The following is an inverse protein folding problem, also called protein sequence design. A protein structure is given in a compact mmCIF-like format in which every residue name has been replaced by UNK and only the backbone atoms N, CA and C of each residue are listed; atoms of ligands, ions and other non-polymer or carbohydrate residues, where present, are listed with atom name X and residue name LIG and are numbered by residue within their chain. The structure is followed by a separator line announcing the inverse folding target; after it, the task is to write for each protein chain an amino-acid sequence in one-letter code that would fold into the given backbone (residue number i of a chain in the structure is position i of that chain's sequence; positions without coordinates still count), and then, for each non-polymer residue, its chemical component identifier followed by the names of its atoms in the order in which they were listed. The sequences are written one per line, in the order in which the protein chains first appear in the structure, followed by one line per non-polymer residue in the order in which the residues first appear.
data_IF_183223915530
#
_entry.id   IF_183223915530
#
_cell.length_a   1.000
_cell.length_b   1.000
_cell.length_c   1.000
_cell.angle_alpha   90.00
_cell.angle_beta   90.00
_cell.angle_gamma   90.00
#
_symmetry.space_group_name_H-M   'P 1'
#
loop_
_entity.id
_entity.type
_entity.pdbx_description
1 polymer ?
#
# COMPACT_ATOMS: atom_id res chain seq x y z
N UNK A 1 -9.81 6.92 26.14
CA UNK A 1 -9.57 7.54 24.85
C UNK A 1 -10.14 6.08 24.12
N UNK A 2 -10.90 6.10 23.24
CA UNK A 2 -11.77 5.08 22.45
C UNK A 2 -10.38 4.84 21.58
N UNK A 3 -10.14 3.15 21.48
CA UNK A 3 -8.66 2.70 20.66
C UNK A 3 -9.72 1.80 19.85
N UNK A 4 -9.72 1.80 18.58
CA UNK A 4 -10.56 1.36 17.27
C UNK A 4 -9.38 0.79 16.77
N UNK A 5 -9.55 -0.97 16.52
CA UNK A 5 -8.69 -1.64 15.32
C UNK A 5 -9.52 -2.12 14.74
N UNK A 6 -9.44 -1.83 12.99
CA UNK A 6 -10.11 -2.54 12.22
C UNK A 6 -8.78 -3.47 11.73
N UNK A 7 -9.15 -4.82 11.96
CA UNK A 7 -8.11 -5.96 11.53
C UNK A 7 -8.96 -6.94 10.29
N UNK A 8 -8.36 -6.86 9.24
CA UNK A 8 -8.63 -8.50 8.22
C UNK A 8 -7.73 -9.50 8.61
N UNK A 9 -8.39 -10.21 8.97
CA UNK A 9 -8.25 -11.86 9.04
C UNK A 9 -6.88 -12.54 8.04
N UNK A 10 -6.11 -12.99 8.52
CA UNK A 10 -4.94 -13.76 7.18
C UNK A 10 -5.25 -14.08 5.74
N UNK A 11 -6.61 -14.83 6.06
CA UNK A 11 -7.56 -15.57 4.55
C UNK A 11 -8.38 -14.65 3.81
N UNK A 12 -8.16 -13.19 4.38
CA UNK A 12 -8.90 -11.70 4.18
C UNK A 12 -10.32 -12.52 3.68
N UNK A 13 -10.79 -13.57 5.00
CA UNK A 13 -12.06 -13.92 4.77
C UNK A 13 -12.60 -13.06 5.88
N UNK A 14 -12.39 -12.32 6.93
CA UNK A 14 -13.29 -11.62 7.56
C UNK A 14 -12.55 -10.36 7.78
N UNK A 15 -13.23 -8.95 8.36
CA UNK A 15 -12.65 -7.60 8.75
C UNK A 15 -13.56 -6.95 10.05
N UNK A 16 -12.56 -7.13 10.86
CA UNK A 16 -13.04 -7.01 12.24
C UNK A 16 -12.91 -5.22 12.74
N UNK A 17 -14.36 -4.58 13.29
CA UNK A 17 -13.97 -3.62 14.09
C UNK A 17 -14.26 -4.07 16.14
N UNK A 18 -12.46 -3.68 16.46
CA UNK A 18 -12.44 -3.52 17.55
C UNK A 18 -12.66 -2.25 18.51
N UNK A 19 -13.10 -2.20 19.49
CA UNK A 19 -13.16 -0.99 20.68
C UNK A 19 -12.89 -1.48 21.66
N UNK A 20 -11.43 -1.47 21.85
CA UNK A 20 -10.71 -1.12 23.53
C UNK A 20 -10.62 -2.93 23.05
N UNK A 21 -10.64 -3.96 22.21
CA UNK A 21 -10.64 -5.23 22.24
C UNK A 21 -11.54 -6.02 22.28
N UNK A 22 -13.17 -5.30 22.33
CA UNK A 22 -14.22 -5.98 22.62
C UNK A 22 -14.68 -5.57 21.16
N UNK A 23 -15.15 -7.04 20.51
CA UNK A 23 -15.69 -7.15 19.18
C UNK A 23 -17.31 -6.48 18.65
N UNK A 24 -17.20 -5.10 17.83
CA UNK A 24 -18.09 -3.98 17.96
C UNK A 24 -18.89 -4.19 16.73
N UNK A 25 -18.43 -5.15 15.57
CA UNK A 25 -18.60 -5.05 14.08
C UNK A 25 -17.64 -6.52 13.36
N UNK A 26 -18.33 -7.19 12.85
CA UNK A 26 -17.52 -8.26 11.99
C UNK A 26 -17.93 -8.16 10.60
N UNK A 27 -17.42 -7.76 9.39
CA UNK A 27 -18.05 -8.69 8.18
C UNK A 27 -17.31 -9.57 7.37
N UNK A 28 -18.33 -10.43 7.24
CA UNK A 28 -17.31 -11.56 6.78
C UNK A 28 -17.30 -11.53 4.86
N UNK A 29 -16.11 -11.78 3.80
CA UNK A 29 -16.10 -11.59 2.75
C UNK A 29 -16.29 -10.12 2.27
N UNK A 30 -15.31 -9.08 2.99
CA UNK A 30 -15.50 -7.92 2.65
C UNK A 30 -15.46 -7.18 1.53
N UNK A 31 -16.25 -7.15 0.76
CA UNK A 31 -16.36 -6.42 -0.44
C UNK A 31 -15.91 -5.14 -0.67
N UNK A 32 -15.48 -4.41 0.45
CA UNK A 32 -14.79 -3.08 0.93
C UNK A 32 -14.62 -3.08 1.27
N UNK A 33 -13.05 -2.30 1.54
CA UNK A 33 -12.87 -1.98 2.98
C UNK A 33 -13.54 -0.95 3.50
N UNK A 34 -13.99 -1.43 4.69
CA UNK A 34 -14.59 -0.53 5.91
C UNK A 34 -14.38 0.55 6.00
N UNK A 35 -12.76 0.82 5.55
CA UNK A 35 -12.12 1.77 6.08
C UNK A 35 -12.55 3.68 6.15
N UNK A 36 -13.00 4.00 4.52
CA UNK A 36 -13.40 4.72 4.27
C UNK A 36 -15.07 5.89 4.86
N UNK A 37 -15.53 4.05 5.39
CA UNK A 37 -17.18 4.34 5.91
C UNK A 37 -17.53 5.01 7.44
N UNK A 38 -15.91 3.94 7.93
CA UNK A 38 -15.69 4.03 9.31
C UNK A 38 -14.88 5.16 9.72
N UNK A 39 -13.55 6.17 8.73
CA UNK A 39 -13.23 6.76 9.29
C UNK A 39 -13.84 8.30 8.65
N UNK A 40 -15.10 8.74 8.38
CA UNK A 40 -15.78 9.75 8.12
C UNK A 40 -17.02 9.88 9.51
N UNK A 41 -17.74 8.52 10.39
CA UNK A 41 -18.37 8.42 11.20
C UNK A 41 -17.21 8.76 12.36
N UNK A 42 -15.81 8.31 12.33
CA UNK A 42 -15.13 8.40 13.97
C UNK A 42 -14.95 9.92 14.27
N UNK A 43 -15.77 10.18 15.44
CA UNK A 43 -15.07 11.24 16.03
C UNK A 43 -13.99 12.00 16.91
N UNK A 44 -13.13 12.25 16.26
CA UNK A 44 -12.07 13.21 17.22
C UNK A 44 -12.42 13.04 18.65
N UNK A 45 -10.81 12.65 19.84
CA UNK A 45 -9.78 12.35 19.20
C UNK A 45 -9.63 10.61 19.75
N UNK A 46 -9.83 9.69 18.50
CA UNK A 46 -10.15 8.50 18.16
C UNK A 46 -8.55 7.77 17.93
N UNK A 47 -7.90 7.30 18.86
CA UNK A 47 -6.80 6.15 17.79
C UNK A 47 -7.23 5.01 17.02
N UNK A 48 -6.88 5.19 15.99
CA UNK A 48 -7.85 4.18 14.59
C UNK A 48 -6.04 3.58 14.05
N UNK A 49 -6.60 2.35 14.68
CA UNK A 49 -5.39 1.24 13.84
C UNK A 49 -5.93 0.55 12.73
N UNK A 50 -5.60 0.12 11.87
CA UNK A 50 -5.74 -0.91 10.52
C UNK A 50 -4.72 -2.09 10.57
N UNK A 51 -4.83 -2.91 10.35
CA UNK A 51 -4.41 -4.24 10.28
C UNK A 51 -4.61 -5.50 9.33
N UNK A 52 -3.98 -6.15 9.06
CA UNK A 52 -4.10 -7.59 8.96
C UNK A 52 -2.94 -8.54 9.21
N UNK A 53 -3.55 -10.20 9.43
CA UNK A 53 -2.65 -10.82 10.00
C UNK A 53 -2.11 -10.18 11.15
N UNK A 54 -2.72 -9.59 12.42
CA UNK A 54 -2.06 -8.89 13.63
C UNK A 54 -1.41 -7.83 13.58
N UNK A 55 -0.78 -7.40 12.16
CA UNK A 55 0.29 -6.77 12.16
C UNK A 55 -0.97 -5.53 11.95
N UNK A 56 -0.26 -4.23 12.89
CA UNK A 56 -1.87 -3.03 12.48
C UNK A 56 -0.74 -1.69 12.54
N UNK A 57 -0.99 -0.36 11.89
CA UNK A 57 -0.51 0.45 11.68
C UNK A 57 -1.57 1.66 11.95
N UNK A 58 -1.02 3.04 12.74
CA UNK A 58 -1.49 3.53 12.70
C UNK A 58 -1.93 4.88 11.76
N UNK A 59 -3.59 5.18 11.52
CA UNK A 59 -3.26 6.03 10.60
C UNK A 59 -3.62 7.70 10.94
N UNK A 60 -3.19 8.37 9.87
CA UNK A 60 -2.70 9.82 10.29
C UNK A 60 -4.22 10.48 10.97
N UNK A 61 -4.00 11.03 11.57
CA UNK A 61 -5.17 11.88 12.29
C UNK A 61 -5.88 13.27 11.28
N UNK A 62 -6.80 13.38 10.58
CA UNK A 62 -6.48 14.30 9.33
C UNK A 62 -6.37 15.94 10.62
N UNK A 63 -7.32 15.88 11.81
CA UNK A 63 -7.26 17.14 12.12
C UNK A 63 -5.80 17.54 12.47
N UNK A 64 -4.35 16.74 12.09
CA UNK A 64 -3.51 17.13 12.24
C UNK A 64 -2.68 17.81 10.99
N UNK A 65 -3.68 17.82 9.95
CA UNK A 65 -2.75 18.00 8.83
C UNK A 65 -2.51 16.82 7.88
N UNK A 66 -1.67 15.79 8.73
CA UNK A 66 -0.96 14.44 8.17
C UNK A 66 -1.97 14.38 7.03
N UNK A 67 -1.36 13.94 6.00
CA UNK A 67 -1.88 13.39 4.95
C UNK A 67 -1.43 12.34 4.06
N UNK A 68 -1.01 10.68 4.57
CA UNK A 68 -0.82 9.56 3.57
C UNK A 68 -1.40 8.85 3.56
N UNK A 69 -1.45 7.91 2.29
CA UNK A 69 -2.23 7.15 2.06
C UNK A 69 -2.44 5.53 3.11
N UNK A 70 -3.47 5.21 3.32
CA UNK A 70 -3.68 4.33 4.43
C UNK A 70 -3.60 2.76 3.81
N UNK A 71 -3.55 1.58 4.35
CA UNK A 71 -3.25 0.71 3.78
C UNK A 71 -4.73 0.44 3.30
N UNK A 72 -4.74 -0.33 2.07
CA UNK A 72 -5.68 -0.80 1.80
C UNK A 72 -5.66 -2.87 0.96
N UNK A 73 -6.93 -2.96 0.79
CA UNK A 73 -6.41 -4.39 -0.03
C UNK A 73 -5.72 -5.21 -0.70
N UNK A 74 -5.21 -3.58 -1.52
CA UNK A 74 -4.06 -4.40 -2.16
C UNK A 74 -2.46 -4.64 -1.49
N UNK A 75 -2.62 -3.45 -0.73
CA UNK A 75 -1.47 -4.21 0.59
C UNK A 75 -1.56 -5.49 1.27
N UNK A 76 -3.12 -5.76 1.45
CA UNK A 76 -3.68 -7.19 2.68
C UNK A 76 -2.97 -8.32 1.51
N UNK A 77 -3.54 -7.98 -0.07
CA UNK A 77 -3.27 -9.12 -1.10
C UNK A 77 -1.74 -9.35 -0.86
N UNK A 78 -1.03 -8.48 -1.26
CA UNK A 78 0.25 -8.59 -1.50
C UNK A 78 1.12 -8.86 0.10
N UNK A 79 1.03 -8.62 0.90
CA UNK A 79 1.00 -9.10 2.46
C UNK A 79 0.80 -10.82 2.28
N UNK A 80 -0.12 -11.36 1.58
CA UNK A 80 -0.66 -12.68 1.69
C UNK A 80 0.15 -12.95 0.73
N UNK A 81 0.11 -12.94 -0.47
CA UNK A 81 1.10 -13.56 -0.94
C UNK A 81 2.62 -13.50 -0.74
N UNK A 82 2.89 -12.55 -0.16
CA UNK A 82 4.51 -12.56 0.50
C UNK A 82 4.61 -13.84 1.60
N UNK A 83 3.41 -13.71 2.15
CA UNK A 83 3.91 -15.06 3.47
C UNK A 83 3.48 -16.40 2.93
N UNK A 84 3.04 -16.79 1.41
CA UNK A 84 2.34 -17.94 1.22
C UNK A 84 3.57 -17.99 0.38
N UNK A 85 4.23 -17.25 -0.74
CA UNK A 85 5.29 -17.77 -1.76
C UNK A 85 6.78 -17.23 -1.66
N UNK A 86 6.42 -16.31 -0.84
CA UNK A 86 8.37 -16.27 -0.51
C UNK A 86 8.84 -16.60 0.73
N UNK A 87 9.42 -17.51 0.80
CA UNK A 87 10.36 -18.10 1.88
C UNK A 87 11.41 -17.66 2.75
N UNK A 88 11.67 -17.28 1.67
CA UNK A 88 13.43 -16.59 2.39
C UNK A 88 13.78 -14.90 1.92
N UNK A 89 13.94 -13.80 2.74
CA UNK A 89 13.82 -12.68 2.39
C UNK A 89 15.18 -12.34 3.03
N UNK A 90 16.64 -12.12 2.23
CA UNK A 90 17.71 -11.01 3.72
C UNK A 90 17.30 -9.62 3.78
N UNK A 91 16.87 -9.37 2.61
CA UNK A 91 16.80 -7.67 2.28
C UNK A 91 15.69 -7.62 1.41
N UNK A 92 14.37 -6.19 1.99
CA UNK A 92 13.64 -5.80 1.65
C UNK A 92 13.55 -4.00 1.59
N UNK A 93 13.02 -4.16 0.33
CA UNK A 93 12.71 -2.51 0.38
C UNK A 93 11.13 -2.01 0.03
N UNK A 94 10.07 -1.79 0.72
CA UNK A 94 9.43 -0.78 0.73
C UNK A 94 9.31 0.62 -0.05
N UNK A 95 9.07 0.96 -1.23
CA UNK A 95 8.42 1.75 -1.93
C UNK A 95 7.45 2.85 -2.25
N UNK A 96 7.16 4.26 -1.65
CA UNK A 96 6.37 4.44 -1.58
C UNK A 96 5.40 4.16 -0.38
N UNK A 97 6.04 3.60 1.00
CA UNK A 97 5.75 2.95 1.51
C UNK A 97 4.60 3.43 2.85
N UNK A 98 4.08 5.15 2.29
CA UNK A 98 3.11 5.63 3.47
C UNK A 98 3.14 5.74 4.72
N UNK A 99 2.18 4.77 5.56
CA UNK A 99 2.07 4.24 6.67
C UNK A 99 3.23 3.42 7.16
N UNK A 100 3.84 2.67 6.28
CA UNK A 100 4.53 1.55 6.29
C UNK A 100 4.23 0.24 6.61
N UNK A 101 3.09 -0.01 6.45
CA UNK A 101 2.71 -1.11 6.51
C UNK A 101 3.06 -2.59 5.94
N UNK A 102 3.71 -2.47 4.77
CA UNK A 102 4.08 -3.93 4.04
C UNK A 102 5.81 -4.13 4.66
N UNK A 103 6.69 -2.77 4.89
CA UNK A 103 7.95 -2.82 5.85
C UNK A 103 7.80 -3.36 7.43
N UNK A 104 6.44 -2.76 7.78
CA UNK A 104 6.86 -3.37 9.02
C UNK A 104 6.03 -4.83 9.08
N UNK A 105 4.82 -5.27 8.12
CA UNK A 105 4.45 -6.68 7.78
C UNK A 105 5.31 -7.60 7.78
N UNK A 106 6.28 -7.07 6.96
CA UNK A 106 7.54 -7.95 6.40
C UNK A 106 8.85 -7.92 7.68
N UNK A 107 8.89 -7.36 8.22
CA UNK A 107 9.62 -7.52 9.76
C UNK A 107 9.11 -8.28 10.30
N UNK A 108 7.63 -8.48 10.55
CA UNK A 108 6.99 -9.48 11.57
C UNK A 108 6.86 -10.59 10.96
N UNK A 109 6.91 -10.96 10.50
CA UNK A 109 5.93 -12.24 9.28
C UNK A 109 7.45 -13.14 8.52
N UNK A 110 8.44 -12.05 7.74
CA UNK A 110 9.12 -12.30 6.90
C UNK A 110 11.04 -12.07 7.46
N UNK A 111 10.58 -11.65 8.37
CA UNK A 111 12.18 -11.53 9.32
C UNK A 111 13.32 -11.34 8.56
N UNK A 112 13.24 -10.17 7.77
CA UNK A 112 14.81 -10.05 6.88
C UNK A 112 15.35 -9.02 7.51
N UNK A 113 16.67 -9.17 7.50
CA UNK A 113 18.13 -8.88 7.95
C UNK A 113 17.87 -7.33 7.98
N UNK A 114 17.16 -7.07 6.69
CA UNK A 114 17.76 -5.32 6.21
C UNK A 114 15.79 -4.97 5.99
N UNK A 115 15.96 -4.08 6.20
CA UNK A 115 15.25 -2.96 5.48
C UNK A 115 15.14 -1.61 5.23
N UNK A 116 14.12 -1.35 4.52
CA UNK A 116 14.35 0.11 3.68
C UNK A 116 13.06 0.08 3.51
N UNK A 117 12.47 1.42 4.39
CA UNK A 117 11.36 2.56 3.86
C UNK A 117 12.09 3.91 3.17
N UNK A 118 11.01 3.79 1.85
CA UNK A 118 10.90 5.15 0.91
C UNK A 118 9.82 5.64 0.92
N UNK A 119 9.88 6.77 0.99
CA UNK A 119 8.49 7.49 0.67
C UNK A 119 8.85 9.11 0.01
N UNK A 120 8.06 9.93 -0.63
CA UNK A 120 8.64 11.14 -0.98
C UNK A 120 8.59 12.08 0.53
N UNK A 121 7.24 12.06 1.18
CA UNK A 121 7.08 12.50 2.15
C UNK A 121 7.88 12.25 3.55
N UNK A 122 8.02 13.31 4.29
CA UNK A 122 8.22 12.81 5.46
C UNK A 122 7.86 12.88 6.81
N UNK A 123 6.63 13.12 6.56
CA UNK A 123 5.50 12.65 7.60
C UNK A 123 4.89 10.78 7.40
N UNK A 124 5.19 10.52 6.22
CA UNK A 124 5.38 8.88 5.92
C UNK A 124 5.92 8.20 6.24
N UNK A 125 7.78 8.80 6.30
CA UNK A 125 8.68 8.42 7.04
C UNK A 125 8.30 8.49 8.34
N UNK A 126 7.86 9.39 9.29
CA UNK A 126 7.91 9.14 10.74
C UNK A 126 6.86 7.90 11.44
N UNK A 127 5.62 8.50 10.21
CA UNK A 127 4.52 7.45 10.39
C UNK A 127 4.73 5.86 10.41
N UNK A 128 5.85 5.27 9.18
CA UNK A 128 6.66 4.46 9.17
C UNK A 128 7.38 4.06 10.03
N UNK A 129 8.43 4.82 10.38
CA UNK A 129 9.45 4.37 11.67
C UNK A 129 8.24 3.85 13.11
N UNK A 130 7.27 4.51 13.35
CA UNK A 130 6.48 4.29 14.54
C UNK A 130 5.71 2.92 14.26
N UNK A 131 4.89 2.86 13.25
CA UNK A 131 4.30 1.61 12.90
C UNK A 131 5.25 0.15 12.88
N UNK A 132 6.55 0.57 12.12
CA UNK A 132 7.40 -0.31 12.01
C UNK A 132 7.69 -0.84 13.59
N UNK A 133 8.27 0.04 14.71
CA UNK A 133 8.14 0.17 15.86
C UNK A 133 7.50 -1.05 16.66
N UNK A 134 6.28 0.03 16.33
CA UNK A 134 4.89 -0.93 16.88
C UNK A 134 4.81 -2.68 17.02
N UNK A 135 4.85 -2.90 15.38
CA UNK A 135 5.31 -4.48 15.37
C UNK A 135 6.12 -5.25 15.49
N UNK A 136 7.79 -4.54 15.91
CA UNK A 136 8.75 -5.27 15.52
C UNK A 136 9.67 -5.27 16.64
N UNK A 137 9.38 -3.90 17.40
CA UNK A 137 10.67 -3.81 18.43
C UNK A 137 9.84 -3.98 19.78
N UNK A 138 10.39 -5.02 20.21
CA UNK A 138 10.30 -5.14 21.91
C UNK A 138 11.03 -5.01 22.83
N UNK A 139 12.20 -4.41 22.24
CA UNK A 139 13.44 -3.86 23.32
C UNK A 139 13.65 -2.58 22.75
N UNK A 140 14.94 -1.42 23.41
CA UNK A 140 15.22 -0.29 22.47
C UNK A 140 16.10 -0.23 21.75
N UNK A 141 15.33 0.38 20.78
CA UNK A 141 16.31 0.34 19.42
C UNK A 141 17.29 1.19 19.46
N UNK A 142 18.05 1.03 18.72
CA UNK A 142 19.54 2.19 18.57
C UNK A 142 19.02 2.77 17.53
N UNK A 143 18.91 3.85 18.05
CA UNK A 143 18.38 4.65 16.70
C UNK A 143 19.43 5.72 16.25
N UNK A 144 19.52 5.86 14.97
CA UNK A 144 20.75 6.84 13.96
C UNK A 144 19.98 8.10 13.60
N UNK A 145 19.76 9.35 13.66
CA UNK A 145 19.17 10.45 13.06
C UNK A 145 20.36 11.07 12.21
N UNK A 146 19.87 10.54 10.29
CA UNK A 146 21.42 11.35 9.45
C UNK A 146 20.29 12.52 9.16
N UNK A 147 21.05 13.36 8.10
CA UNK A 147 20.49 14.09 7.58
C UNK A 147 19.30 13.99 6.38
N UNK A 148 19.49 12.90 5.98
CA UNK A 148 18.78 12.27 4.81
C UNK A 148 18.03 10.91 5.23
N UNK A 149 18.30 10.97 6.37
CA UNK A 149 17.50 10.04 6.68
C UNK A 149 17.58 9.06 8.54
N UNK A 150 16.63 7.95 8.44
CA UNK A 150 17.00 7.26 9.94
C UNK A 150 17.18 6.09 9.86
N UNK A 151 18.05 5.61 10.54
CA UNK A 151 18.46 4.31 10.99
C UNK A 151 18.08 3.53 12.78
N UNK A 152 17.43 2.20 12.42
CA UNK A 152 17.04 1.91 13.74
C UNK A 152 17.96 0.65 13.23
N UNK A 153 18.17 0.31 14.41
CA UNK A 153 19.03 -1.27 15.02
C UNK A 153 18.35 -1.91 15.75
N UNK A 154 17.94 -3.22 15.95
CA UNK A 154 17.55 -3.81 16.78
C UNK A 154 17.59 -5.60 16.37
N UNK A 155 17.72 -6.42 17.18
CA UNK A 155 17.61 -8.11 17.15
C UNK A 155 18.61 -8.60 15.52
N UNK A 156 19.62 -8.03 15.37
CA UNK A 156 20.57 -8.30 14.37
C UNK A 156 20.00 -7.77 13.24
N UNK A 157 18.61 -6.82 12.94
CA UNK A 157 17.78 -6.11 12.05
C UNK A 157 18.69 -4.89 11.84
N UNK A 158 18.60 -4.30 10.07
CA UNK A 158 19.08 -3.01 10.01
C UNK A 158 17.82 -2.28 9.70
N UNK A 159 17.22 -1.41 9.72
CA UNK A 159 16.03 -0.58 9.37
C UNK A 159 16.86 0.61 9.03
N UNK A 160 16.31 1.33 7.16
CA UNK A 160 16.64 2.32 6.89
C UNK A 160 15.63 2.66 6.58
N UNK A 161 15.24 4.34 6.89
CA UNK A 161 13.81 5.41 6.58
C UNK A 161 14.51 6.90 5.95
N UNK A 162 14.65 6.66 4.51
CA UNK A 162 14.41 7.67 3.53
C UNK A 162 13.51 8.55 3.23
N UNK A 163 13.02 9.83 3.59
CA UNK A 163 12.42 10.72 2.85
C UNK A 163 13.15 11.45 1.37
N UNK A 164 12.52 11.25 0.39
CA UNK A 164 12.72 11.61 -1.16
C UNK A 164 12.29 10.77 -2.04
N UNK A 165 12.85 11.23 -3.45
CA UNK A 165 12.46 10.42 -4.55
C UNK A 165 13.49 9.12 -4.34
N UNK A 166 13.08 8.27 -4.47
CA UNK A 166 12.88 6.71 -4.70
C UNK A 166 14.04 6.38 -5.52
N UNK A 167 14.29 6.93 -6.29
CA UNK A 167 15.45 6.64 -7.44
C UNK A 167 16.78 7.07 -6.86
N UNK A 168 16.99 8.31 -6.39
CA UNK A 168 18.04 8.33 -5.69
C UNK A 168 18.03 7.67 -3.91
N UNK A 169 17.12 7.85 -3.14
CA UNK A 169 17.50 6.56 -1.88
C UNK A 169 17.77 5.30 -2.24
N UNK A 170 17.63 5.08 -3.48
CA UNK A 170 18.22 3.75 -3.60
C UNK A 170 19.56 3.66 -4.02
N UNK A 171 20.45 4.33 -4.80
CA UNK A 171 21.66 4.94 -5.29
C UNK A 171 22.79 3.76 -4.40
N UNK A 172 23.47 2.84 -4.67
CA UNK A 172 24.40 2.31 -4.24
C UNK A 172 24.07 1.37 -3.65
N UNK A 173 22.67 0.73 -3.07
CA UNK A 173 21.44 -0.30 -2.32
C UNK A 173 22.09 -1.50 -2.94
N UNK A 174 21.31 -2.41 -2.12
CA UNK A 174 21.13 -3.77 -2.70
C UNK A 174 20.05 -4.50 -2.03
N UNK A 175 19.04 -4.90 -3.00
CA UNK A 175 17.91 -5.62 -1.91
C UNK A 175 17.34 -7.10 -2.62
N UNK A 176 17.52 -7.99 -1.75
CA UNK A 176 16.70 -9.03 -2.56
C UNK A 176 15.21 -8.65 -3.22
N UNK A 177 14.31 -7.92 -2.73
CA UNK A 177 12.84 -7.93 -3.39
C UNK A 177 12.79 -6.23 -2.72
N UNK A 178 11.86 -5.84 -3.77
CA UNK A 178 11.21 -4.53 -3.94
C UNK A 178 9.69 -4.62 -3.55
N UNK A 179 8.92 -4.15 -2.75
CA UNK A 179 7.60 -4.23 -3.07
C UNK A 179 6.90 -2.41 -2.43
N UNK A 180 5.95 -2.81 -3.47
CA UNK A 180 5.16 -1.21 -3.63
C UNK A 180 3.58 -1.44 -3.83
N UNK A 181 2.35 -0.87 -3.56
CA UNK A 181 1.32 -0.62 -3.73
C UNK A 181 1.01 0.53 -4.47
N UNK A 182 1.32 0.73 -5.36
CA UNK A 182 0.80 1.89 -6.04
C UNK A 182 -0.52 2.35 -6.64
N UNK A 183 -1.45 3.42 -6.15
CA UNK A 183 -2.70 3.43 -6.30
C UNK A 183 -3.07 4.36 -7.10
N UNK A 184 -2.56 4.07 -8.49
CA UNK A 184 -2.76 4.58 -9.87
C UNK A 184 -3.87 3.54 -10.51
N UNK A 185 -5.35 4.02 -11.23
CA UNK A 185 -5.66 3.48 -11.48
C UNK A 185 -6.13 4.85 -13.15
N UNK A 186 -5.51 4.44 -14.38
CA UNK A 186 -5.92 5.07 -15.19
C UNK A 186 -7.67 5.78 -15.29
N UNK A 187 -8.10 7.01 -15.54
CA UNK A 187 -9.28 7.40 -15.60
C UNK A 187 -10.49 7.55 -14.17
N UNK A 188 -9.48 6.65 -13.05
CA UNK A 188 -10.10 6.73 -11.86
C UNK A 188 -9.45 7.45 -10.70
N UNK A 189 -8.30 6.74 -10.54
CA UNK A 189 -6.99 7.53 -9.79
C UNK A 189 -5.89 8.22 -10.57
N UNK A 190 -5.77 9.25 -10.70
CA UNK A 190 -4.55 9.55 -11.69
C UNK A 190 -3.27 10.27 -10.62
N UNK A 191 -3.16 9.41 -9.66
CA UNK A 191 -2.12 9.77 -8.90
C UNK A 191 -1.04 9.08 -9.22
N UNK A 192 0.17 9.81 -9.64
CA UNK A 192 1.30 9.55 -10.20
C UNK A 192 1.52 8.07 -10.62
N UNK A 193 1.00 8.61 -12.63
CA UNK A 193 0.96 7.80 -13.31
C UNK A 193 2.35 6.69 -13.70
N UNK A 194 3.11 7.63 -13.58
CA UNK A 194 4.90 6.59 -13.80
C UNK A 194 4.95 5.73 -12.82
N UNK A 195 4.52 5.48 -12.16
CA UNK A 195 4.67 4.92 -10.46
C UNK A 195 5.15 3.44 -10.90
N UNK A 196 4.61 2.89 -11.92
CA UNK A 196 5.03 1.55 -12.02
C UNK A 196 6.24 1.42 -12.56
N UNK A 197 6.52 2.30 -13.64
CA UNK A 197 7.77 2.48 -14.27
C UNK A 197 9.11 3.00 -13.02
N UNK A 198 8.40 4.20 -12.42
CA UNK A 198 9.89 4.73 -11.32
C UNK A 198 10.08 3.62 -10.28
N UNK A 199 9.03 2.89 -9.78
CA UNK A 199 9.43 1.78 -8.72
C UNK A 199 10.07 0.58 -9.26
N UNK A 200 9.65 0.14 -10.80
CA UNK A 200 10.09 -0.90 -11.16
C UNK A 200 11.80 -0.32 -11.52
N UNK A 201 12.07 1.02 -12.07
CA UNK A 201 13.77 1.91 -12.12
C UNK A 201 14.55 1.52 -10.93
N UNK A 202 13.63 1.54 -9.63
CA UNK A 202 14.63 1.92 -8.26
C UNK A 202 14.87 0.19 -8.15
N UNK A 203 13.96 -0.74 -8.36
CA UNK A 203 14.12 -2.27 -8.39
C UNK A 203 15.28 -2.48 -9.12
N UNK A 204 15.15 -2.72 -10.32
CA UNK A 204 16.68 -2.57 -11.03
C UNK A 204 17.76 -1.76 -10.53
N UNK A 205 17.52 -0.76 -10.10
CA UNK A 205 18.70 0.38 -9.83
C UNK A 205 19.47 -0.70 -8.37
N UNK A 206 18.76 -1.25 -7.91
CA UNK A 206 18.93 -2.02 -6.70
C UNK A 206 18.79 -3.19 -6.78
N UNK A 207 19.01 -4.00 -7.76
CA UNK A 207 19.13 -4.76 -8.03
C UNK A 207 18.13 -6.38 -7.75
N UNK A 208 17.05 -5.31 -7.20
CA UNK A 208 15.76 -6.25 -6.45
C UNK A 208 14.47 -6.82 -7.67
N UNK A 209 13.69 -8.19 -6.95
CA UNK A 209 12.72 -8.05 -7.61
C UNK A 209 11.63 -7.45 -7.29
N UNK A 210 10.79 -6.73 -8.19
CA UNK A 210 9.72 -5.91 -7.80
C UNK A 210 8.80 -6.96 -7.79
N UNK A 211 7.56 -6.69 -6.58
CA UNK A 211 6.80 -7.45 -6.55
C UNK A 211 5.61 -6.38 -5.90
N UNK A 212 4.76 -6.24 -6.61
CA UNK A 212 3.26 -5.19 -6.30
C UNK A 212 2.14 -5.80 -6.88
N UNK A 213 1.05 -5.36 -5.93
CA UNK A 213 0.09 -5.16 -5.96
C UNK A 213 -0.43 -4.17 -6.58
N UNK A 214 -1.72 -4.21 -7.24
CA UNK A 214 -2.13 -3.63 -8.09
C UNK A 214 -4.10 -3.73 -9.05
N UNK A 215 -4.75 -2.61 -9.42
CA UNK A 215 -6.21 -2.95 -10.09
C UNK A 215 -5.65 -4.10 -11.13
N UNK A 216 -6.34 -4.90 -11.82
CA UNK A 216 -6.37 -5.27 -13.28
C UNK A 216 -6.96 -4.38 -14.41
N UNK A 217 -7.56 -3.10 -13.78
CA UNK A 217 -7.35 -1.60 -14.60
C UNK A 217 -6.39 -1.13 -15.22
N UNK A 218 -5.22 -1.76 -14.54
CA UNK A 218 -3.66 -1.24 -14.73
C UNK A 218 -3.22 -2.21 -15.81
N UNK A 219 -3.25 -3.43 -16.05
CA UNK A 219 -2.65 -3.88 -16.67
C UNK A 219 -1.89 -3.61 -18.10
N UNK A 220 -2.84 -3.15 -18.54
CA UNK A 220 -1.97 -2.63 -20.02
C UNK A 220 -1.14 -1.64 -19.57
N UNK A 221 -1.42 -0.56 -18.75
CA UNK A 221 -0.40 0.82 -18.79
C UNK A 221 1.48 -0.27 -17.58
N UNK A 222 1.23 -1.50 -16.81
CA UNK A 222 1.93 -2.25 -16.27
C UNK A 222 3.00 -2.78 -17.44
N UNK A 223 2.43 -3.66 -18.34
CA UNK A 223 2.44 -4.22 -19.61
C UNK A 223 3.73 -3.21 -19.94
N UNK A 224 3.24 -1.91 -20.55
CA UNK A 224 3.95 -0.85 -21.10
C UNK A 224 5.20 -0.42 -20.08
N UNK A 225 4.94 -0.20 -19.02
CA UNK A 225 6.04 0.03 -17.86
C UNK A 225 7.13 -1.11 -17.80
N UNK A 226 6.81 -2.25 -18.35
CA UNK A 226 7.83 -3.22 -18.10
C UNK A 226 8.55 -2.86 -19.18
N UNK A 227 8.08 -2.96 -19.91
CA UNK A 227 8.68 -2.74 -21.79
C UNK A 227 9.44 -1.59 -21.54
N UNK A 228 9.03 -0.36 -21.35
CA UNK A 228 9.64 0.79 -21.14
C UNK A 228 11.09 0.94 -20.17
N UNK A 229 11.46 0.08 -18.85
CA UNK A 229 12.00 -0.12 -18.47
C UNK A 229 13.35 -1.56 -18.84
N UNK A 230 12.68 -1.99 -19.75
CA UNK A 230 13.37 -3.69 -19.98
C UNK A 230 13.35 -4.79 -19.05
N UNK A 231 12.16 -4.71 -18.22
CA UNK A 231 11.54 -6.05 -17.09
C UNK A 231 11.07 -6.99 -18.06
N UNK A 232 11.14 -8.22 -17.27
CA UNK A 232 10.32 -9.58 -17.45
C UNK A 232 9.31 -9.18 -16.68
N UNK A 233 8.54 -9.36 -17.29
CA UNK A 233 7.19 -8.96 -16.27
C UNK A 233 6.27 -10.70 -16.33
N UNK A 234 6.04 -11.06 -14.95
CA UNK A 234 4.84 -12.05 -14.61
C UNK A 234 3.62 -11.46 -13.89
N UNK A 235 2.82 -11.14 -14.83
CA UNK A 235 1.37 -10.52 -14.64
C UNK A 235 0.18 -11.61 -13.95
N UNK A 236 -0.08 -10.91 -12.65
CA UNK A 236 -1.09 -11.23 -12.04
C UNK A 236 -0.65 -12.79 -11.49
N UNK A 237 0.50 -13.05 -10.57
CA UNK A 237 0.61 -14.18 -10.62
C UNK A 237 -0.25 -14.57 -8.97
N UNK A 238 -0.94 -13.95 -8.68
CA UNK A 238 -2.07 -13.83 -7.87
C UNK A 238 -3.15 -12.88 -8.25
N UNK A 239 -4.21 -13.27 -7.73
CA UNK A 239 -5.43 -12.31 -7.97
C UNK A 239 -6.52 -12.25 -6.89
N UNK A 240 -7.19 -11.63 -6.84
CA UNK A 240 -8.52 -11.50 -5.95
C UNK A 240 -9.67 -10.32 -6.14
N UNK A 241 -10.54 -10.98 -7.21
CA UNK A 241 -11.83 -10.36 -7.26
C UNK A 241 -12.06 -9.57 -6.62
N UNK A 242 -12.52 -8.03 -6.66
CA UNK A 242 -12.69 -7.28 -5.82
C UNK A 242 -14.12 -5.70 -6.92
N UNK A 243 -15.07 -5.83 -5.69
CA UNK A 243 -15.71 -4.85 -6.24
C UNK A 243 -15.23 -3.29 -6.28
N UNK A 244 -15.04 -2.71 -7.55
CA UNK A 244 -14.98 -1.13 -7.05
C UNK A 244 -15.84 -0.08 -7.43
N UNK A 245 -16.22 0.37 -6.40
CA UNK A 245 -17.04 1.66 -6.55
C UNK A 245 -16.57 2.82 -6.77
N UNK A 246 -16.86 3.01 -7.81
CA UNK A 246 -16.97 4.63 -8.50
C UNK A 246 -18.31 5.83 -8.15
N UNK A 247 -18.18 6.82 -7.62
CA UNK A 247 -19.42 7.64 -6.95
C UNK A 247 -19.23 8.28 -8.80
N UNK A 248 -19.43 8.29 -9.66
CA UNK A 248 -19.42 9.46 -10.63
C UNK A 248 -20.32 10.65 -10.50
N UNK A 249 -20.59 10.92 -9.24
CA UNK A 249 -21.12 12.53 -8.84
C UNK A 249 -20.24 12.58 -7.74
N UNK A 250 -18.85 12.61 -7.38
CA UNK A 250 -17.83 13.14 -6.64
C UNK A 250 -17.04 13.51 -7.49
N UNK A 251 -16.64 15.06 -7.33
CA UNK A 251 -15.50 15.66 -8.46
C UNK A 251 -14.43 15.77 -7.83
N UNK A 252 -14.31 15.37 -6.33
CA UNK A 252 -13.17 14.98 -5.47
C UNK A 252 -12.24 13.59 -5.85
N UNK A 253 -12.98 12.83 -6.77
CA UNK A 253 -12.27 11.78 -7.29
C UNK A 253 -11.74 11.69 -8.58
N UNK A 254 -12.36 12.76 -9.40
CA UNK A 254 -12.30 13.46 -10.10
C UNK A 254 -10.64 14.18 -10.18
N UNK A 255 -9.50 13.56 -9.84
CA UNK A 255 -8.13 14.03 -9.62
C UNK A 255 -8.17 15.64 -10.73
N UNK A 256 -8.29 16.98 -10.07
CA UNK A 256 -8.32 17.88 -10.83
C UNK A 256 -7.70 18.10 -11.85
N UNK A 257 -8.32 17.60 -12.92
CA UNK A 257 -7.92 18.01 -14.68
C UNK A 257 -8.08 19.61 -14.51
N UNK A 258 -6.85 20.76 -14.68
CA UNK A 258 -7.26 21.90 -14.95
C UNK A 258 -7.77 22.37 -15.97
N UNK A 259 -8.33 21.04 -17.07
CA UNK A 259 -8.89 21.20 -18.66
C UNK A 259 -9.97 20.58 -18.08
N UNK A 260 -11.18 21.13 -17.47
CA UNK A 260 -12.50 20.46 -16.85
C UNK A 260 -13.16 19.69 -17.88
N UNK A 261 -13.31 18.38 -17.77
CA UNK A 261 -14.56 17.64 -18.27
C UNK A 261 -14.29 16.41 -17.04
N UNK A 262 -15.36 15.92 -16.60
CA UNK A 262 -15.60 14.95 -15.46
C UNK A 262 -15.41 13.71 -15.73
N UNK A 263 -15.77 12.85 -14.58
CA UNK A 263 -14.72 11.32 -14.96
C UNK A 263 -15.83 10.51 -16.63
N UNK A 264 -14.57 10.83 -17.62
CA UNK A 264 -15.61 10.35 -19.09
C UNK A 264 -15.77 8.94 -18.69
N UNK A 265 -17.20 8.93 -18.95
CA UNK A 265 -18.13 7.60 -18.29
C UNK A 265 -17.69 6.50 -19.60
N UNK A 266 -17.42 7.36 -20.95
CA UNK A 266 -16.74 6.68 -22.07
C UNK A 266 -15.62 5.79 -22.67
N UNK A 267 -14.64 6.12 -21.35
CA UNK A 267 -13.06 5.62 -21.06
C UNK A 267 -13.17 4.32 -20.29
N UNK A 268 -14.45 4.83 -18.71
CA UNK A 268 -14.70 3.36 -18.41
C UNK A 268 -15.72 2.44 -18.55
N UNK A 269 -16.44 2.56 -19.63
CA UNK A 269 -16.79 1.40 -20.60
C UNK A 269 -15.74 0.99 -21.58
N UNK A 270 -14.86 1.39 -21.49
CA UNK A 270 -13.71 0.74 -22.30
C UNK A 270 -12.65 0.07 -21.79
N UNK A 271 -12.65 -0.11 -20.22
CA UNK A 271 -11.93 -1.04 -19.08
C UNK A 271 -12.95 -1.77 -19.01
N UNK A 272 -13.86 -2.10 -19.30
CA UNK A 272 -14.29 -3.35 -19.08
C UNK A 272 -15.55 -3.17 -18.79
N UNK A 273 -15.92 -2.08 -18.06
CA UNK A 273 -16.95 -1.51 -16.86
C UNK A 273 -18.29 -1.40 -17.25
N UNK A 274 -19.04 -2.53 -16.73
CA UNK A 274 -21.17 -2.59 -16.89
C UNK A 274 -21.61 -1.28 -16.21
N UNK A 275 -22.51 -0.63 -17.00
CA UNK A 275 -23.42 0.39 -16.49
C UNK A 275 -24.24 -0.34 -15.44
N UNK A 276 -24.87 -0.14 -14.15
CA UNK A 276 -25.83 0.19 -13.44
C UNK A 276 -26.69 1.73 -13.05
N UNK A 277 -27.84 1.02 -13.45
CA UNK A 277 -28.78 2.17 -13.57
C UNK A 277 -28.98 3.17 -12.31
N UNK A 278 -28.09 3.17 -11.29
CA UNK A 278 -27.61 3.90 -10.18
C UNK A 278 -26.81 5.18 -10.19
N UNK A 279 -26.66 5.87 -9.72
CA UNK A 279 -25.75 7.11 -9.15
C UNK A 279 -24.47 6.64 -9.05
N UNK A 280 -24.46 5.64 -8.25
CA UNK A 280 -23.28 4.82 -7.96
C UNK A 280 -22.66 3.85 -8.90
N UNK A 281 -21.88 4.21 -9.94
CA UNK A 281 -21.60 2.47 -10.72
C UNK A 281 -20.65 1.50 -9.74
N UNK A 282 -20.90 0.54 -9.81
CA UNK A 282 -20.38 -0.95 -9.59
C UNK A 282 -19.86 -1.42 -10.57
N UNK A 283 -18.23 -1.73 -9.95
CA UNK A 283 -17.27 -2.61 -11.21
C UNK A 283 -16.68 -3.39 -10.33
N UNK A 284 -16.97 -4.81 -11.07
CA UNK A 284 -15.68 -5.94 -10.97
C UNK A 284 -14.38 -5.61 -11.85
N UNK A 285 -13.70 -5.67 -10.72
CA UNK A 285 -12.29 -5.72 -10.92
C UNK A 285 -11.13 -6.32 -10.13
N UNK A 286 -9.76 -7.25 -10.73
CA UNK A 286 -9.22 -8.10 -9.85
C UNK A 286 -7.87 -6.95 -9.45
N UNK A 287 -8.00 -7.45 -8.15
CA UNK A 287 -6.81 -6.71 -7.31
C UNK A 287 -5.53 -7.94 -7.43
N UNK A 288 -4.55 -7.88 -8.09
CA UNK A 288 -3.70 -8.60 -8.60
C UNK A 288 -2.29 -8.42 -7.81
N UNK A 289 -1.59 -9.03 -7.95
CA UNK A 289 0.07 -9.07 -7.69
C UNK A 289 0.75 -9.57 -8.49
N UNK A 290 1.87 -8.88 -9.00
CA UNK A 290 2.90 -8.87 -10.14
C UNK A 290 3.93 -8.73 -9.41
N UNK A 291 4.81 -9.60 -10.75
CA UNK A 291 6.45 -9.77 -10.59
C UNK A 291 7.29 -8.96 -11.59
N UNK A 292 8.07 -7.97 -11.81
CA UNK A 292 9.19 -7.96 -12.54
C UNK A 292 10.69 -8.10 -12.01
N UNK A 293 10.92 -8.57 -12.90
CA UNK A 293 12.31 -9.14 -12.87
C UNK A 293 13.57 -8.68 -14.35
N UNK A 294 14.84 -8.26 -13.38
CA UNK A 294 15.66 -7.75 -14.81
C UNK A 294 16.95 -8.37 -15.20
#
# INVERSE_FOLDING_TARGET
MNNYRLITDADLANQRLLNNEIEEMSVEKPLLSLEPLLLAQLAPPATFLMGYDDVTVGLPNPSNGDAFPHPSMMHFVLAKFLKEEIKQVESLADFGCGAGFLGAYAGAKLSPTKLFFSDLSPSSIIASANNYSRNNITSEPKVEQLPDRLKLSHNEREVELVAGDVLYSVMGRQFGIAVACPIYIPGIVQVFPQAYAVFGQAAKSSSAKFIFSHSSLTDEHIIESAKHIGAKLELGVASLEMPLIVDTADPLRAGRDPLGDGPNVSYLKTLGLKDSDSPRSHYAHEIKVSIMSF
#
